data_IF_263112134409
#
_entry.id   IF_263112134409
#
_cell.length_a   1.000
_cell.length_b   1.000
_cell.length_c   1.000
_cell.angle_alpha   90.00
_cell.angle_beta   90.00
_cell.angle_gamma   90.00
#
_symmetry.space_group_name_H-M   'P 1'
#
loop_
_entity.id
_entity.type
_entity.pdbx_description
1 polymer ?
#
# COMPACT_ATOMS: atom_id res chain seq x y z
N UNK A 1 46.88 -46.42 31.76
CA UNK A 1 46.74 -46.15 33.64
C UNK A 1 45.70 -45.26 33.27
N UNK A 2 44.68 -45.56 34.20
CA UNK A 2 43.62 -44.65 34.31
C UNK A 2 43.77 -43.11 35.28
N UNK A 3 43.93 -41.90 34.58
CA UNK A 3 44.19 -40.89 35.58
C UNK A 3 42.94 -40.21 35.95
N UNK A 4 42.80 -40.41 37.20
CA UNK A 4 41.21 -39.89 37.68
C UNK A 4 41.67 -38.14 38.40
N UNK A 5 40.77 -37.44 37.80
CA UNK A 5 40.93 -35.69 38.21
C UNK A 5 40.08 -35.29 39.07
N UNK A 6 40.21 -35.14 39.85
CA UNK A 6 39.22 -34.75 41.30
C UNK A 6 39.40 -32.99 41.49
N UNK A 7 38.45 -32.79 41.03
CA UNK A 7 38.10 -30.78 41.09
C UNK A 7 37.71 -30.70 42.36
N UNK A 8 37.83 -29.64 43.05
CA UNK A 8 37.26 -29.07 44.56
C UNK A 8 35.73 -29.11 44.10
N UNK A 9 35.06 -29.35 45.32
CA UNK A 9 33.43 -29.56 45.31
C UNK A 9 32.94 -28.71 46.63
N UNK A 10 32.21 -27.89 45.88
CA UNK A 10 30.92 -27.20 47.03
C UNK A 10 29.43 -27.70 46.90
N UNK A 11 29.36 -27.99 48.14
CA UNK A 11 28.10 -28.49 48.33
C UNK A 11 26.39 -27.46 48.68
N UNK A 12 26.89 -26.27 49.43
CA UNK A 12 25.92 -25.84 49.42
C UNK A 12 25.67 -24.37 48.03
N UNK A 13 24.81 -23.48 48.45
CA UNK A 13 24.38 -22.60 47.35
C UNK A 13 25.46 -21.84 47.27
N UNK A 14 25.72 -20.88 45.94
CA UNK A 14 26.41 -19.68 45.84
C UNK A 14 27.68 -20.21 44.79
N UNK A 15 28.39 -19.37 44.77
CA UNK A 15 29.73 -19.63 44.08
C UNK A 15 31.10 -19.74 45.33
N UNK A 16 32.08 -20.83 45.19
CA UNK A 16 33.00 -20.35 45.82
C UNK A 16 33.62 -19.66 45.98
N UNK A 17 34.35 -19.08 47.09
CA UNK A 17 35.29 -18.21 47.37
C UNK A 17 36.57 -17.89 46.75
N UNK A 18 37.11 -16.60 46.98
CA UNK A 18 38.44 -17.16 47.12
C UNK A 18 39.50 -17.31 47.30
N UNK A 19 38.99 -17.72 48.92
CA UNK A 19 39.31 -18.85 49.95
C UNK A 19 39.14 -20.49 49.18
N UNK A 20 38.50 -20.84 48.67
CA UNK A 20 37.95 -22.08 48.46
C UNK A 20 39.06 -22.56 47.03
N UNK A 21 39.18 -21.31 46.40
CA UNK A 21 40.12 -22.14 44.93
C UNK A 21 41.35 -21.13 44.70
N UNK A 22 42.35 -21.69 44.49
CA UNK A 22 43.48 -20.94 43.84
C UNK A 22 43.21 -20.92 42.29
N UNK A 23 43.98 -19.24 42.24
CA UNK A 23 44.15 -18.90 40.88
C UNK A 23 44.53 -20.54 39.84
N UNK A 24 43.84 -20.56 38.71
CA UNK A 24 43.26 -21.42 37.64
C UNK A 24 43.01 -22.55 37.99
N UNK A 25 42.00 -23.05 39.52
CA UNK A 25 41.71 -24.24 39.82
C UNK A 25 40.11 -24.39 39.05
N UNK A 26 39.75 -25.54 39.49
CA UNK A 26 38.70 -25.30 38.94
C UNK A 26 37.98 -26.15 40.07
N UNK A 27 36.46 -25.85 40.64
CA UNK A 27 35.81 -26.47 41.55
C UNK A 27 34.22 -26.56 40.64
N UNK A 28 33.64 -27.53 41.45
CA UNK A 28 32.66 -28.05 40.67
C UNK A 28 31.43 -27.28 42.05
N UNK A 29 30.32 -26.88 41.94
CA UNK A 29 29.27 -26.23 43.25
C UNK A 29 28.26 -27.27 42.56
N UNK A 30 28.19 -28.44 43.52
CA UNK A 30 27.06 -29.44 43.25
C UNK A 30 25.58 -29.79 43.28
N UNK A 31 25.60 -28.29 44.58
CA UNK A 31 24.26 -27.87 44.77
C UNK A 31 23.64 -27.10 43.55
N UNK A 32 24.35 -26.09 42.92
CA UNK A 32 23.88 -25.35 41.90
C UNK A 32 24.21 -26.11 40.28
N UNK A 33 25.00 -26.89 40.54
CA UNK A 33 25.29 -27.46 39.67
C UNK A 33 26.00 -26.98 38.27
N UNK A 34 27.27 -26.18 38.94
CA UNK A 34 28.05 -25.51 38.06
C UNK A 34 29.41 -25.39 38.27
N UNK A 35 29.80 -25.24 36.90
CA UNK A 35 31.63 -25.76 37.03
C UNK A 35 32.30 -24.31 37.34
N UNK A 36 33.40 -23.74 38.02
CA UNK A 36 33.74 -22.42 38.09
C UNK A 36 35.28 -22.70 38.22
N UNK A 37 36.09 -21.63 37.46
CA UNK A 37 37.21 -21.50 37.67
C UNK A 37 37.95 -20.31 38.09
N UNK A 38 39.02 -20.45 38.71
CA UNK A 38 39.52 -18.67 39.65
C UNK A 38 40.24 -17.74 37.98
N UNK A 39 40.20 -16.89 37.74
CA UNK A 39 41.21 -16.46 36.36
C UNK A 39 42.24 -15.75 37.24
N UNK A 40 43.51 -14.92 36.70
CA UNK A 40 44.11 -14.35 37.07
C UNK A 40 43.93 -12.91 37.61
N UNK A 41 43.00 -12.41 37.06
CA UNK A 41 42.20 -11.36 37.64
C UNK A 41 42.08 -11.49 39.56
N UNK A 42 42.34 -12.52 39.90
CA UNK A 42 41.50 -13.25 41.18
C UNK A 42 39.86 -13.37 40.84
N UNK A 43 39.26 -13.03 40.09
CA UNK A 43 37.89 -13.72 39.83
C UNK A 43 37.37 -15.06 40.09
N UNK A 44 36.34 -15.33 40.44
CA UNK A 44 35.49 -16.25 40.52
C UNK A 44 34.71 -16.44 39.44
N UNK A 45 34.97 -17.48 38.32
CA UNK A 45 34.60 -17.22 37.16
C UNK A 45 33.54 -18.27 36.75
N UNK A 46 32.07 -18.38 36.58
CA UNK A 46 31.27 -19.72 35.89
C UNK A 46 31.59 -19.93 34.25
N UNK A 47 31.99 -21.36 34.41
CA UNK A 47 32.58 -21.99 32.94
C UNK A 47 31.37 -22.73 32.43
N UNK A 48 30.63 -22.85 33.36
CA UNK A 48 29.59 -23.62 33.06
C UNK A 48 28.14 -23.89 33.59
N UNK A 49 26.78 -23.01 33.77
CA UNK A 49 25.57 -23.26 34.70
C UNK A 49 25.21 -23.79 34.73
N UNK A 50 24.92 -24.95 35.23
CA UNK A 50 23.83 -26.37 35.24
C UNK A 50 22.61 -25.81 35.87
N UNK A 51 22.24 -24.49 35.50
CA UNK A 51 20.35 -23.90 35.35
C UNK A 51 20.08 -25.10 35.25
N UNK A 52 18.73 -25.73 36.08
CA UNK A 52 18.25 -27.03 35.88
C UNK A 52 16.92 -26.31 34.78
N UNK A 53 17.33 -26.28 33.61
CA UNK A 53 15.90 -26.01 32.74
C UNK A 53 16.82 -25.59 31.23
N UNK A 54 16.56 -26.62 30.32
CA UNK A 54 17.03 -26.47 29.08
C UNK A 54 16.07 -25.05 28.36
N UNK A 55 16.39 -24.40 27.69
CA UNK A 55 17.47 -24.59 26.76
C UNK A 55 17.45 -23.11 25.98
N UNK A 56 18.11 -22.46 25.44
CA UNK A 56 18.10 -21.34 24.91
C UNK A 56 18.88 -20.06 24.50
N UNK A 57 19.70 -19.65 23.84
CA UNK A 57 20.80 -18.37 23.14
C UNK A 57 20.31 -17.18 23.93
N UNK A 58 21.44 -16.55 25.04
CA UNK A 58 21.46 -15.34 25.32
C UNK A 58 22.49 -14.67 24.99
N UNK A 59 22.43 -13.04 24.82
CA UNK A 59 23.59 -12.49 24.82
C UNK A 59 23.27 -11.32 25.68
N UNK A 60 24.23 -11.19 26.65
CA UNK A 60 24.71 -9.94 27.26
C UNK A 60 25.27 -8.75 26.72
N UNK A 61 24.60 -7.59 26.65
CA UNK A 61 25.16 -6.20 25.68
C UNK A 61 24.76 -5.07 27.01
N UNK A 62 25.76 -4.74 27.12
CA UNK A 62 26.10 -3.29 27.10
C UNK A 62 26.74 -2.41 26.45
N UNK A 63 25.41 -1.02 26.10
CA UNK A 63 25.64 0.71 25.94
C UNK A 63 24.49 1.25 26.42
N UNK A 64 25.46 2.47 26.50
CA UNK A 64 25.32 3.76 27.13
C UNK A 64 23.57 4.33 27.35
N UNK A 65 23.02 3.99 28.18
CA UNK A 65 21.29 4.42 28.36
C UNK A 65 20.45 3.89 27.29
N UNK A 66 20.65 2.29 27.47
CA UNK A 66 19.74 1.94 26.28
C UNK A 66 18.05 1.81 26.37
N UNK A 67 17.26 2.03 27.52
CA UNK A 67 16.11 2.52 27.59
C UNK A 67 14.90 1.46 27.10
N UNK A 68 15.57 0.34 27.60
CA UNK A 68 14.79 -1.18 27.25
C UNK A 68 14.47 -1.77 28.05
N UNK A 69 13.31 -2.75 28.08
CA UNK A 69 12.68 -2.83 29.21
C UNK A 69 12.45 -4.80 29.06
N UNK A 70 12.31 -5.33 30.26
CA UNK A 70 12.26 -6.69 30.40
C UNK A 70 10.68 -6.92 29.28
N UNK A 71 10.41 -7.68 28.19
CA UNK A 71 10.16 -8.17 27.48
C UNK A 71 9.71 -7.25 25.95
N UNK A 72 10.62 -6.23 25.77
CA UNK A 72 10.91 -5.29 24.27
C UNK A 72 11.14 -6.22 24.01
N UNK A 73 10.90 -6.60 22.49
CA UNK A 73 11.48 -6.98 21.31
C UNK A 73 12.13 -5.83 20.82
N UNK A 74 13.24 -6.26 20.57
CA UNK A 74 14.90 -5.53 20.15
C UNK A 74 15.16 -5.77 18.90
N UNK A 75 15.80 -4.83 17.94
CA UNK A 75 16.77 -5.38 16.97
C UNK A 75 18.04 -4.48 16.99
N UNK A 76 18.97 -4.64 16.23
CA UNK A 76 20.03 -3.91 16.06
C UNK A 76 20.01 -3.07 14.90
N UNK A 77 20.67 -1.66 14.55
CA UNK A 77 20.32 -0.45 14.22
C UNK A 77 21.45 0.11 13.07
N UNK A 78 22.34 -1.17 13.67
CA UNK A 78 23.51 -1.03 12.77
C UNK A 78 24.91 0.08 13.64
N UNK A 79 24.04 0.61 14.99
CA UNK A 79 24.72 1.57 15.72
C UNK A 79 24.82 0.92 17.56
N UNK A 80 23.25 0.77 17.47
CA UNK A 80 22.80 0.13 19.05
C UNK A 80 21.74 -0.52 19.06
N UNK A 81 21.25 -1.41 19.86
CA UNK A 81 20.07 -2.09 20.44
C UNK A 81 18.82 -1.02 20.38
N UNK A 82 17.75 -1.39 19.61
CA UNK A 82 16.26 -0.56 20.04
C UNK A 82 15.54 -1.17 19.44
N UNK A 83 14.39 -0.70 20.02
CA UNK A 83 12.88 -1.46 20.23
C UNK A 83 12.96 -1.67 18.95
N UNK A 84 12.33 -3.08 18.29
CA UNK A 84 11.40 -3.80 17.24
C UNK A 84 10.05 -3.03 16.93
N UNK A 85 9.73 -2.97 15.70
CA UNK A 85 8.23 -3.32 15.25
C UNK A 85 7.93 -3.78 13.91
N UNK A 86 6.70 -4.34 14.02
CA UNK A 86 6.61 -4.48 12.77
C UNK A 86 5.67 -4.30 11.87
N UNK A 87 5.98 -2.77 11.39
CA UNK A 87 5.46 -1.96 10.11
C UNK A 87 6.58 -2.55 9.15
N UNK A 88 7.87 -2.72 8.92
CA UNK A 88 8.39 -2.96 7.91
C UNK A 88 8.91 -4.10 8.08
N UNK A 89 9.37 -5.01 6.87
CA UNK A 89 10.68 -5.96 7.46
C UNK A 89 11.81 -5.81 7.79
N UNK A 90 12.45 -4.92 7.63
CA UNK A 90 13.67 -3.76 7.82
C UNK A 90 13.76 -3.28 9.76
N UNK A 91 12.71 -3.84 10.04
CA UNK A 91 12.57 -3.66 11.40
C UNK A 91 12.11 -4.65 12.51
N UNK A 92 11.95 -5.44 12.24
CA UNK A 92 11.65 -6.80 12.49
C UNK A 92 12.38 -6.96 14.12
N UNK A 93 12.15 -7.94 14.44
CA UNK A 93 12.83 -8.31 16.15
C UNK A 93 13.91 -9.24 15.39
N UNK A 94 14.89 -9.66 16.85
CA UNK A 94 16.25 -10.55 16.35
C UNK A 94 15.98 -10.98 17.92
N UNK A 95 14.97 -10.81 19.03
CA UNK A 95 15.42 -11.19 20.50
C UNK A 95 14.07 -10.00 21.13
N UNK A 96 13.85 -10.90 22.60
CA UNK A 96 13.44 -10.10 23.84
C UNK A 96 14.18 -9.98 24.64
N UNK A 97 14.06 -8.76 25.18
CA UNK A 97 14.58 -8.51 26.48
C UNK A 97 14.46 -9.45 28.07
N UNK A 98 15.37 -10.54 28.75
CA UNK A 98 14.87 -11.42 29.64
C UNK A 98 15.23 -10.35 30.62
N UNK A 99 16.18 -9.79 31.18
CA UNK A 99 16.88 -9.17 32.28
C UNK A 99 17.32 -7.22 31.80
N UNK A 100 17.47 -6.56 32.67
CA UNK A 100 18.07 -5.48 32.59
C UNK A 100 18.47 -4.87 33.73
N UNK A 101 20.12 -5.64 34.12
CA UNK A 101 21.01 -5.59 35.29
C UNK A 101 20.80 -3.99 35.83
N UNK A 102 21.54 -2.88 34.82
CA UNK A 102 21.16 -1.83 35.08
C UNK A 102 20.78 -0.76 33.71
N UNK A 103 21.21 0.96 33.78
CA UNK A 103 20.73 1.46 32.51
C UNK A 103 21.30 1.66 31.39
N UNK A 104 22.30 0.66 31.16
CA UNK A 104 23.53 0.04 30.41
C UNK A 104 23.50 -1.13 30.00
N UNK A 105 23.63 -1.94 30.65
CA UNK A 105 23.38 -3.63 30.54
C UNK A 105 22.25 -4.16 30.82
N UNK A 106 21.96 -5.39 29.64
CA UNK A 106 20.67 -5.49 29.28
C UNK A 106 20.89 -7.36 29.00
N UNK A 107 19.68 -7.92 29.31
CA UNK A 107 19.95 -9.61 28.44
C UNK A 107 19.06 -9.77 27.69
N UNK A 108 19.54 -10.65 26.65
CA UNK A 108 18.67 -10.50 25.47
C UNK A 108 18.25 -11.92 24.86
N UNK A 109 17.58 -12.54 25.08
CA UNK A 109 17.06 -13.64 24.90
C UNK A 109 16.57 -13.44 22.92
N UNK A 110 17.42 -14.90 22.08
CA UNK A 110 17.75 -15.21 21.01
C UNK A 110 16.61 -15.97 20.46
N UNK A 111 16.59 -16.99 21.16
CA UNK A 111 16.01 -18.56 21.29
C UNK A 111 15.87 -19.19 21.76
N UNK A 112 14.44 -20.00 22.28
CA UNK A 112 14.51 -20.85 23.12
C UNK A 112 13.75 -20.55 24.90
N UNK A 113 13.86 -21.71 25.40
CA UNK A 113 12.95 -21.09 26.83
C UNK A 113 13.45 -20.95 27.96
N UNK A 114 12.98 -19.55 28.13
CA UNK A 114 13.64 -18.69 29.04
C UNK A 114 12.78 -18.61 30.45
N UNK A 115 12.60 -18.40 31.98
CA UNK A 115 12.33 -18.01 32.80
C UNK A 115 12.41 -16.46 32.73
N UNK A 116 10.94 -15.94 32.94
CA UNK A 116 10.55 -14.43 33.46
C UNK A 116 9.21 -14.73 34.37
N UNK A 117 9.95 -14.68 35.50
CA UNK A 117 9.35 -14.79 36.73
C UNK A 117 7.58 -13.21 36.28
N UNK A 118 6.24 -13.54 36.69
CA UNK A 118 5.61 -12.95 37.10
C UNK A 118 5.31 -12.32 35.90
N UNK A 119 5.39 -12.43 34.43
CA UNK A 119 5.39 -11.57 33.17
C UNK A 119 4.50 -11.01 32.59
N UNK A 120 2.92 -11.59 33.23
CA UNK A 120 2.16 -10.97 33.25
C UNK A 120 1.36 -11.12 31.56
N UNK A 121 1.93 -12.34 30.88
CA UNK A 121 1.36 -12.93 29.60
C UNK A 121 0.01 -13.83 29.92
N UNK A 122 -1.10 -13.98 28.84
CA UNK A 122 -1.49 -15.04 28.95
C UNK A 122 -0.94 -16.20 28.88
N UNK A 123 -1.26 -17.20 29.63
CA UNK A 123 -0.79 -18.95 29.09
C UNK A 123 -1.37 -19.11 28.45
N UNK A 124 -0.62 -20.03 27.30
CA UNK A 124 -0.64 -20.88 26.31
C UNK A 124 -1.31 -20.05 25.20
N UNK A 125 -0.62 -18.69 24.45
CA UNK A 125 -0.94 -17.95 24.02
C UNK A 125 0.84 -17.40 23.05
N UNK A 126 0.17 -17.76 22.04
CA UNK A 126 1.13 -16.88 20.77
C UNK A 126 1.39 -15.70 21.15
N UNK A 127 2.31 -14.57 20.98
CA UNK A 127 2.50 -13.27 20.84
C UNK A 127 3.48 -13.00 19.93
N UNK A 128 3.39 -11.85 18.86
CA UNK A 128 3.60 -11.44 18.20
C UNK A 128 4.37 -10.05 18.29
N UNK A 129 5.43 -9.42 17.38
CA UNK A 129 5.68 -8.21 17.71
C UNK A 129 4.56 -7.25 16.72
N UNK A 130 4.25 -6.41 18.30
CA UNK A 130 3.10 -5.00 17.40
C UNK A 130 3.97 -4.31 16.42
N UNK A 131 2.75 -4.54 15.06
CA UNK A 131 3.33 -2.87 14.29
C UNK A 131 2.75 -1.90 14.85
N UNK A 132 2.19 -1.46 16.10
CA UNK A 132 1.14 -0.07 16.55
C UNK A 132 2.80 0.61 17.77
N UNK A 133 3.22 -0.12 18.57
CA UNK A 133 3.54 0.20 19.48
C UNK A 133 5.03 -0.63 19.65
N UNK A 134 6.23 0.37 19.39
CA UNK A 134 7.52 -0.18 18.85
C UNK A 134 7.87 -1.33 20.42
N UNK A 135 8.75 -2.23 20.18
CA UNK A 135 9.11 -3.48 21.42
C UNK A 135 7.89 -4.12 21.96
N UNK A 136 6.60 -4.16 21.91
CA UNK A 136 5.88 -4.55 22.44
C UNK A 136 5.14 -6.17 21.85
N UNK A 137 5.43 -6.85 22.42
CA UNK A 137 4.22 -8.19 22.25
C UNK A 137 3.07 -7.79 22.55
N UNK A 138 2.24 -8.63 21.16
CA UNK A 138 0.86 -8.27 20.78
C UNK A 138 0.07 -9.90 20.78
N UNK A 139 -1.31 -9.88 20.75
CA UNK A 139 -2.05 -11.12 20.64
C UNK A 139 -2.96 -10.86 19.09
N UNK A 140 -2.61 -9.85 18.19
CA UNK A 140 -3.03 -9.38 17.08
C UNK A 140 -1.85 -9.11 16.34
N UNK A 141 -2.22 -10.46 15.60
CA UNK A 141 -1.47 -10.52 14.37
C UNK A 141 -1.10 -9.59 13.07
N UNK A 142 0.28 -9.28 12.90
CA UNK A 142 0.11 -7.71 12.41
C UNK A 142 0.10 -8.30 10.86
N UNK A 143 0.34 -7.31 9.66
CA UNK A 143 0.63 -7.21 8.38
C UNK A 143 2.13 -7.90 8.16
N UNK A 144 2.84 -7.52 9.06
CA UNK A 144 4.45 -8.46 8.58
C UNK A 144 4.47 -8.76 10.01
N UNK A 145 3.95 -10.32 10.23
CA UNK A 145 3.97 -11.05 11.34
C UNK A 145 4.95 -11.81 11.58
N UNK A 146 5.18 -11.57 12.73
CA UNK A 146 6.01 -11.84 13.44
C UNK A 146 6.04 -12.87 15.06
N UNK A 147 5.56 -13.63 14.81
CA UNK A 147 5.30 -14.57 16.23
C UNK A 147 6.47 -14.98 16.97
N UNK A 148 7.23 -14.56 18.27
CA UNK A 148 8.11 -14.40 18.95
C UNK A 148 7.96 -14.84 19.62
N UNK A 149 6.73 -15.00 20.54
CA UNK A 149 6.88 -15.90 22.11
C UNK A 149 5.66 -16.70 22.46
N UNK A 150 5.72 -18.16 22.35
CA UNK A 150 4.96 -18.71 23.64
C UNK A 150 5.12 -18.57 24.49
N UNK A 151 3.69 -18.20 25.10
CA UNK A 151 3.62 -18.54 26.72
C UNK A 151 3.26 -19.73 27.11
N UNK A 152 4.08 -20.30 28.18
CA UNK A 152 4.15 -21.54 28.86
C UNK A 152 3.77 -22.22 30.30
N UNK A 153 3.52 -21.00 31.21
CA UNK A 153 3.12 -20.73 32.37
C UNK A 153 3.50 -19.16 32.69
N UNK A 154 3.07 -19.29 34.18
CA UNK A 154 2.99 -17.37 34.67
C UNK A 154 4.70 -16.83 34.79
N UNK A 155 5.74 -17.81 34.75
CA UNK A 155 7.07 -17.50 34.79
C UNK A 155 8.10 -18.27 33.72
N UNK A 156 7.27 -18.43 32.74
CA UNK A 156 8.69 -19.46 31.58
C UNK A 156 8.05 -19.07 30.36
N UNK A 157 8.34 -18.44 29.48
CA UNK A 157 8.34 -18.30 28.07
C UNK A 157 9.17 -18.91 27.38
N UNK A 158 8.88 -19.58 25.43
CA UNK A 158 9.63 -19.74 24.05
C UNK A 158 9.86 -18.32 23.76
N UNK A 159 11.00 -18.55 23.39
CA UNK A 159 11.19 -17.41 22.57
C UNK A 159 11.75 -17.78 21.35
N UNK A 160 11.25 -17.33 20.12
CA UNK A 160 11.42 -18.03 18.45
C UNK A 160 11.84 -16.83 17.79
N UNK A 161 13.22 -16.29 16.97
CA UNK A 161 13.64 -15.90 16.18
C UNK A 161 12.74 -16.27 14.77
N UNK A 162 12.21 -16.25 14.66
CA UNK A 162 11.07 -16.55 13.74
C UNK A 162 11.01 -15.24 12.78
N UNK A 163 11.72 -14.93 11.64
CA UNK A 163 11.09 -13.95 10.05
C UNK A 163 10.34 -14.68 9.63
N UNK A 164 9.23 -14.08 9.39
CA UNK A 164 8.03 -14.49 8.79
C UNK A 164 9.15 -15.00 7.24
N UNK A 165 8.51 -15.94 6.36
CA UNK A 165 8.95 -16.34 5.20
C UNK A 165 7.41 -15.99 4.41
N UNK A 166 6.92 -15.08 4.13
CA UNK A 166 6.04 -14.09 3.59
C UNK A 166 6.25 -14.55 1.96
N UNK A 167 5.87 -15.69 1.67
CA UNK A 167 5.54 -15.47 0.10
C UNK A 167 3.89 -15.01 0.01
N UNK A 168 4.27 -13.49 -0.04
CA UNK A 168 2.85 -13.18 0.17
C UNK A 168 2.74 -12.29 -1.13
N UNK A 169 1.88 -13.11 -2.20
CA UNK A 169 1.07 -11.97 -2.96
C UNK A 169 0.30 -11.46 -1.88
N UNK A 170 0.02 -10.65 -2.68
CA UNK A 170 -1.21 -9.62 -1.74
C UNK A 170 -2.45 -9.85 -2.25
N UNK A 171 -3.42 -10.52 -1.67
CA UNK A 171 -4.76 -10.78 -2.05
C UNK A 171 -4.87 -12.51 -2.78
N UNK A 172 -3.81 -13.39 -2.74
CA UNK A 172 -4.11 -14.80 -3.37
C UNK A 172 -4.52 -16.10 -2.22
N UNK A 173 -4.96 -16.72 -2.71
CA UNK A 173 -5.23 -17.62 -1.89
C UNK A 173 -3.86 -18.58 -2.06
N UNK A 174 -3.70 -19.24 -0.38
CA UNK A 174 -2.47 -19.32 -0.11
C UNK A 174 -1.51 -20.21 -1.30
N UNK A 175 -0.22 -20.30 -1.59
CA UNK A 175 0.36 -21.16 -2.71
C UNK A 175 0.33 -22.47 -2.16
N UNK A 176 -0.53 -23.26 -2.32
CA UNK A 176 -0.34 -24.75 -1.78
C UNK A 176 -0.36 -25.79 -2.98
N UNK A 177 0.38 -26.65 -2.74
CA UNK A 177 -0.33 -27.85 -3.21
C UNK A 177 -0.77 -28.83 -2.73
N UNK A 178 -2.00 -29.03 -4.01
CA UNK A 178 -3.62 -29.46 -3.47
C UNK A 178 -3.24 -31.13 -3.82
N UNK A 179 -3.80 -31.97 -3.66
CA UNK A 179 -3.95 -33.31 -4.37
C UNK A 179 -5.69 -33.73 -4.03
N UNK A 180 -5.88 -34.15 -5.57
CA UNK A 180 -7.00 -34.49 -6.15
C UNK A 180 -6.95 -36.29 -5.47
N UNK A 181 -7.77 -36.95 -5.24
CA UNK A 181 -7.74 -38.26 -5.47
C UNK A 181 -9.38 -38.66 -6.38
N UNK A 182 -9.23 -39.58 -7.76
CA UNK A 182 -10.07 -40.10 -8.47
C UNK A 182 -10.22 -41.32 -8.39
N UNK A 183 -10.71 -41.99 -9.27
CA UNK A 183 -10.99 -43.45 -9.51
C UNK A 183 -11.06 -43.60 -10.86
N UNK A 184 -10.75 -44.56 -11.83
CA UNK A 184 -11.08 -44.45 -12.80
C UNK A 184 -12.54 -45.97 -12.74
N UNK A 185 -13.44 -45.72 -13.96
CA UNK A 185 -14.10 -46.29 -14.22
C UNK A 185 -14.44 -47.26 -15.34
N UNK A 186 -13.24 -47.07 -16.02
CA UNK A 186 -12.82 -48.14 -17.31
C UNK A 186 -13.53 -47.47 -18.23
N UNK A 187 -14.66 -46.47 -18.61
CA UNK A 187 -14.79 -45.56 -19.90
C UNK A 187 -14.94 -44.36 -20.08
N UNK A 188 -14.78 -44.02 -18.74
CA UNK A 188 -14.36 -42.28 -18.94
C UNK A 188 -12.80 -41.71 -18.99
N UNK A 189 -12.74 -40.52 -20.01
CA UNK A 189 -11.68 -40.10 -19.92
C UNK A 189 -11.69 -38.95 -18.65
N UNK A 190 -12.96 -37.73 -19.13
CA UNK A 190 -12.65 -37.25 -18.72
C UNK A 190 -13.45 -37.18 -16.65
N UNK A 191 -12.31 -36.25 -16.04
CA UNK A 191 -12.31 -36.16 -14.54
C UNK A 191 -12.37 -34.90 -13.65
N UNK A 192 -12.96 -34.14 -12.92
CA UNK A 192 -13.60 -33.01 -12.55
C UNK A 192 -12.60 -33.11 -10.96
N UNK A 193 -11.71 -32.12 -11.27
CA UNK A 193 -10.65 -31.50 -10.23
C UNK A 193 -11.70 -30.73 -9.07
N UNK A 194 -10.95 -30.52 -7.96
CA UNK A 194 -11.40 -29.88 -6.74
C UNK A 194 -11.17 -28.42 -7.07
N UNK A 195 -10.40 -27.70 -7.91
CA UNK A 195 -9.85 -26.83 -8.72
C UNK A 195 -9.20 -26.38 -10.08
N UNK A 196 -9.07 -25.52 -10.62
CA UNK A 196 -8.49 -25.19 -12.05
C UNK A 196 -7.05 -24.90 -11.62
N UNK A 197 -5.96 -25.69 -12.26
CA UNK A 197 -4.64 -25.58 -12.05
C UNK A 197 -4.19 -24.56 -13.27
N UNK A 198 -4.71 -23.94 -13.91
CA UNK A 198 -4.85 -22.62 -15.25
C UNK A 198 -4.13 -23.50 -16.50
N UNK A 199 -2.96 -24.30 -16.05
CA UNK A 199 -2.08 -24.83 -17.26
C UNK A 199 -1.83 -26.12 -16.61
N UNK A 200 -1.84 -27.27 -17.89
CA UNK A 200 -1.30 -28.66 -17.52
C UNK A 200 -0.05 -28.86 -16.64
N UNK A 201 0.77 -27.66 -17.13
CA UNK A 201 2.22 -27.58 -16.93
C UNK A 201 2.65 -27.71 -14.94
N UNK A 202 1.19 -27.63 -14.64
CA UNK A 202 1.17 -27.03 -12.96
C UNK A 202 0.62 -28.30 -12.15
N UNK A 203 0.68 -29.09 -13.05
CA UNK A 203 0.20 -30.61 -12.16
C UNK A 203 1.33 -31.88 -11.97
N UNK A 204 1.15 -32.91 -10.92
CA UNK A 204 1.64 -34.21 -11.43
C UNK A 204 0.40 -34.88 -11.80
N UNK A 205 0.47 -35.75 -12.50
CA UNK A 205 -0.50 -37.37 -12.17
C UNK A 205 -0.24 -38.43 -12.11
N UNK A 206 -0.71 -39.20 -11.65
CA UNK A 206 -0.42 -40.70 -11.22
C UNK A 206 -1.81 -41.99 -11.14
N UNK A 207 -1.22 -42.77 -12.06
CA UNK A 207 -2.34 -43.58 -12.43
C UNK A 207 -1.42 -44.91 -11.23
N UNK A 208 -2.23 -45.48 -10.80
CA UNK A 208 -1.97 -46.84 -9.33
C UNK A 208 -0.28 -45.97 -8.26
N UNK A 209 -0.18 -44.98 -8.67
CA UNK A 209 1.30 -44.77 -8.35
C UNK A 209 2.55 -43.85 -9.59
N UNK A 210 1.90 -44.69 -10.77
CA UNK A 210 2.96 -44.41 -11.79
C UNK A 210 2.49 -43.09 -12.24
N UNK A 211 3.35 -42.17 -12.62
CA UNK A 211 3.40 -40.57 -13.42
C UNK A 211 2.77 -41.06 -15.03
N UNK A 212 2.24 -40.33 -15.24
CA UNK A 212 1.97 -40.00 -16.84
C UNK A 212 2.05 -38.72 -16.93
N UNK A 213 3.14 -39.02 -18.58
CA UNK A 213 3.32 -37.75 -19.38
C UNK A 213 2.40 -37.08 -19.27
N UNK A 214 2.62 -35.54 -19.60
CA UNK A 214 2.16 -34.37 -19.94
C UNK A 214 1.00 -34.68 -21.60
N UNK A 215 2.09 -35.21 -22.38
CA UNK A 215 1.55 -35.48 -23.95
C UNK A 215 0.09 -36.34 -23.77
N UNK A 216 0.20 -36.95 -22.15
CA UNK A 216 -1.06 -38.72 -21.77
C UNK A 216 -2.13 -37.80 -21.51
N UNK A 217 -2.44 -36.69 -21.15
CA UNK A 217 -3.59 -35.87 -20.77
C UNK A 217 -3.70 -34.47 -21.22
N UNK A 218 -4.65 -33.46 -21.10
CA UNK A 218 -4.69 -32.19 -21.03
C UNK A 218 -6.02 -31.69 -19.47
N UNK A 219 -5.38 -30.42 -19.47
CA UNK A 219 -6.44 -29.79 -18.22
C UNK A 219 -7.08 -28.45 -19.28
N UNK A 220 -8.53 -28.32 -18.89
CA UNK A 220 -9.25 -27.24 -18.81
C UNK A 220 -10.22 -27.05 -18.02
N UNK A 221 -9.95 -26.09 -17.19
CA UNK A 221 -10.58 -25.53 -16.05
C UNK A 221 -9.89 -26.38 -14.98
N UNK A 222 -11.37 -26.54 -14.45
CA UNK A 222 -11.20 -27.83 -13.19
C UNK A 222 -11.43 -29.56 -14.10
N UNK A 223 -11.04 -29.43 -15.18
CA UNK A 223 -11.25 -30.70 -15.88
C UNK A 223 -10.33 -31.61 -16.59
N UNK A 224 -9.65 -32.86 -15.86
CA UNK A 224 -8.49 -33.71 -16.53
C UNK A 224 -9.05 -34.28 -16.79
N UNK A 225 -8.44 -34.71 -18.44
CA UNK A 225 -8.60 -35.48 -19.89
C UNK A 225 -7.41 -36.26 -20.23
N UNK A 226 -8.00 -37.45 -19.92
CA UNK A 226 -6.83 -38.53 -20.36
C UNK A 226 -7.24 -39.03 -21.63
N UNK A 227 -5.76 -38.94 -22.56
CA UNK A 227 -6.49 -39.66 -23.92
C UNK A 227 -6.64 -41.23 -24.29
N UNK A 228 -6.63 -42.04 -23.01
CA UNK A 228 -7.33 -43.36 -23.26
C UNK A 228 -8.17 -43.54 -21.51
N UNK A 229 -9.41 -43.90 -21.58
CA UNK A 229 -9.80 -44.38 -20.15
C UNK A 229 -9.18 -44.86 -19.26
N UNK A 230 -8.73 -44.48 -17.97
CA UNK A 230 -7.83 -45.52 -16.85
C UNK A 230 -9.35 -46.80 -16.62
N UNK A 231 -8.41 -47.15 -16.32
CA UNK A 231 -9.05 -48.95 -16.13
C UNK A 231 -10.24 -48.88 -15.13
N UNK A 232 -11.69 -49.60 -15.05
CA UNK A 232 -11.80 -49.69 -13.51
C UNK A 232 -11.19 -49.79 -12.56
N UNK A 233 -11.46 -48.72 -11.73
CA UNK A 233 -11.11 -49.27 -9.94
C UNK A 233 -9.58 -48.43 -9.88
N UNK A 234 -8.88 -48.30 -11.46
CA UNK A 234 -7.33 -47.68 -11.24
C UNK A 234 -7.38 -45.99 -10.30
N UNK A 235 -6.76 -46.18 -9.30
CA UNK A 235 -6.24 -44.84 -8.43
C UNK A 235 -5.48 -44.09 -9.24
N UNK A 236 -6.52 -42.63 -9.16
CA UNK A 236 -6.16 -41.35 -9.73
C UNK A 236 -5.35 -40.42 -8.47
N UNK A 237 -4.22 -39.85 -8.73
CA UNK A 237 -3.83 -38.95 -8.03
C UNK A 237 -3.44 -37.54 -8.87
N UNK A 238 -3.68 -36.89 -8.67
CA UNK A 238 -3.30 -35.54 -9.02
C UNK A 238 -3.10 -34.48 -8.19
N UNK A 239 -1.68 -33.95 -8.10
CA UNK A 239 -0.92 -32.86 -7.15
C UNK A 239 -1.29 -32.06 -8.26
N UNK A 240 -1.33 -30.56 -7.75
CA UNK A 240 -2.45 -29.47 -7.95
C UNK A 240 -0.81 -28.51 -7.68
N UNK A 241 0.04 -27.77 -8.29
CA UNK A 241 0.07 -26.72 -7.83
C UNK A 241 -0.49 -25.54 -8.01
N UNK A 242 -0.83 -24.40 -6.88
CA UNK A 242 -1.38 -23.57 -7.07
C UNK A 242 -0.47 -22.39 -8.19
N UNK A 243 -1.67 -22.02 -9.18
CA UNK A 243 -1.30 -21.48 -10.26
C UNK A 243 -1.55 -20.10 -9.92
N UNK A 244 -0.85 -19.35 -9.62
CA UNK A 244 -1.52 -17.39 -9.60
C UNK A 244 -1.24 -16.85 -11.02
N UNK A 245 -2.74 -16.70 -11.20
CA UNK A 245 -3.39 -16.31 -12.09
C UNK A 245 -2.81 -14.47 -11.77
N UNK A 246 -2.16 -14.17 -11.72
CA UNK A 246 -2.18 -12.55 -11.49
C UNK A 246 -3.46 -11.83 -11.84
N UNK A 247 -4.51 -12.13 -11.45
CA UNK A 247 -5.63 -11.40 -11.85
C UNK A 247 -5.67 -9.96 -11.74
N UNK A 248 -5.37 -9.12 -12.50
CA UNK A 248 -5.74 -7.71 -12.70
C UNK A 248 -7.06 -7.57 -12.48
N UNK A 249 -8.01 -7.36 -10.94
CA UNK A 249 -8.79 -6.94 -11.02
C UNK A 249 -9.43 -6.07 -11.62
N UNK A 250 -11.06 -5.67 -11.62
CA UNK A 250 -11.28 -4.27 -12.08
C UNK A 250 -11.03 -3.69 -10.85
N UNK A 251 -10.43 -1.80 -11.15
CA UNK A 251 -10.33 -0.94 -10.16
C UNK A 251 -12.06 -1.25 -9.40
N UNK A 252 -12.00 -1.27 -8.15
CA UNK A 252 -13.73 -1.11 -7.37
C UNK A 252 -14.55 0.51 -8.23
N UNK A 253 -15.53 0.63 -7.78
CA UNK A 253 -16.11 1.77 -7.19
C UNK A 253 -15.12 2.77 -7.04
N UNK A 254 -15.59 4.22 -7.42
CA UNK A 254 -14.67 5.46 -7.56
C UNK A 254 -12.91 5.31 -6.65
N UNK A 255 -12.35 3.87 -6.75
CA UNK A 255 -11.10 3.64 -6.60
C UNK A 255 -9.90 4.31 -7.24
N UNK A 256 -10.22 4.78 -8.48
CA UNK A 256 -9.25 5.40 -9.47
C UNK A 256 -9.31 7.23 -9.29
N UNK A 257 -8.19 7.65 -8.31
CA UNK A 257 -8.01 8.77 -7.58
C UNK A 257 -7.14 9.21 -8.54
N UNK A 258 -6.62 10.91 -8.71
CA UNK A 258 -5.77 11.48 -9.53
C UNK A 258 -4.27 10.66 -9.39
N UNK A 259 -3.75 11.15 -8.54
CA UNK A 259 -2.92 10.16 -8.34
C UNK A 259 -2.48 9.03 -8.72
N UNK A 260 -3.51 7.96 -9.28
CA UNK A 260 -3.06 6.49 -9.61
C UNK A 260 -3.09 6.38 -11.39
N UNK A 261 -3.30 7.92 -11.59
CA UNK A 261 -3.39 8.61 -13.36
C UNK A 261 -2.16 9.09 -13.28
N UNK A 262 -1.27 9.01 -13.90
CA UNK A 262 0.04 10.14 -14.47
C UNK A 262 -0.65 11.25 -15.18
N UNK A 263 0.02 12.25 -14.83
CA UNK A 263 0.11 13.41 -15.31
C UNK A 263 -0.03 13.02 -17.30
N UNK A 264 -0.79 13.61 -17.96
CA UNK A 264 -1.13 14.03 -19.09
C UNK A 264 -1.63 12.32 -19.57
N UNK A 265 -1.36 11.13 -18.75
CA UNK A 265 -1.98 10.10 -18.87
C UNK A 265 -3.47 10.07 -19.96
N UNK A 266 -4.27 10.60 -19.75
CA UNK A 266 -5.54 10.59 -20.51
C UNK A 266 -5.63 11.37 -21.60
N UNK A 267 -5.48 10.90 -22.52
CA UNK A 267 -4.91 11.85 -23.92
C UNK A 267 -6.53 12.00 -24.88
N UNK A 268 -6.75 13.10 -25.72
CA UNK A 268 -7.94 12.82 -26.31
C UNK A 268 -8.23 11.44 -27.06
N UNK A 269 -7.55 10.57 -26.88
CA UNK A 269 -7.88 9.47 -27.78
C UNK A 269 -9.14 8.32 -26.62
N UNK A 270 -9.04 8.71 -25.46
CA UNK A 270 -9.01 7.92 -24.49
C UNK A 270 -10.60 8.53 -23.53
N UNK A 271 -10.68 9.93 -24.39
CA UNK A 271 -12.12 10.17 -23.27
C UNK A 271 -12.64 9.69 -25.11
N UNK A 272 -13.82 9.33 -24.28
CA UNK A 272 -15.26 8.67 -25.50
C UNK A 272 -15.20 9.58 -26.29
N UNK A 273 -15.99 9.07 -27.24
CA UNK A 273 -16.43 10.49 -28.33
C UNK A 273 -17.30 11.68 -27.77
N UNK A 274 -18.68 11.23 -27.02
CA UNK A 274 -18.86 12.17 -26.99
C UNK A 274 -18.44 12.98 -25.93
N UNK A 275 -18.07 13.25 -25.55
CA UNK A 275 -16.65 14.12 -24.90
C UNK A 275 -16.18 14.55 -25.34
N UNK A 276 -15.63 14.12 -26.53
CA UNK A 276 -14.61 15.19 -27.37
C UNK A 276 -15.62 16.09 -28.53
N UNK A 277 -16.70 15.14 -28.83
CA UNK A 277 -17.61 16.07 -29.48
C UNK A 277 -18.42 17.69 -28.60
N UNK A 278 -18.32 17.31 -27.51
CA UNK A 278 -18.94 18.55 -26.92
C UNK A 278 -17.91 19.49 -26.54
N UNK A 279 -16.20 18.88 -26.41
CA UNK A 279 -15.28 19.77 -25.95
C UNK A 279 -14.98 20.37 -27.31
N UNK A 280 -15.06 19.86 -28.36
CA UNK A 280 -14.44 20.22 -29.66
C UNK A 280 -15.55 21.17 -30.02
N UNK A 281 -17.09 20.79 -29.74
CA UNK A 281 -17.92 21.80 -29.87
C UNK A 281 -18.01 23.37 -28.98
N UNK A 282 -17.12 22.79 -28.43
CA UNK A 282 -17.27 24.06 -27.20
C UNK A 282 -16.26 25.16 -27.82
N UNK A 283 -14.92 24.45 -28.33
CA UNK A 283 -14.01 25.22 -28.89
C UNK A 283 -14.16 25.91 -29.86
N UNK A 284 -15.12 24.60 -30.61
CA UNK A 284 -15.48 26.08 -31.92
C UNK A 284 -16.26 27.02 -31.79
N UNK A 285 -16.83 27.29 -30.35
CA UNK A 285 -17.39 28.84 -30.15
C UNK A 285 -16.05 29.51 -29.83
N UNK A 286 -14.63 29.53 -29.77
CA UNK A 286 -13.67 30.18 -29.28
C UNK A 286 -12.80 30.25 -30.27
N UNK A 287 -13.21 29.73 -31.81
CA UNK A 287 -12.36 29.88 -32.98
C UNK A 287 -12.82 29.88 -33.95
N UNK A 288 -13.22 31.48 -34.46
CA UNK A 288 -13.66 32.11 -35.67
C UNK A 288 -14.38 31.51 -36.84
N UNK A 289 -15.44 30.87 -35.75
CA UNK A 289 -16.55 30.11 -36.83
C UNK A 289 -18.05 31.38 -36.65
N UNK A 290 -18.44 31.31 -37.72
CA UNK A 290 -20.09 32.08 -37.66
C UNK A 290 -20.88 31.37 -36.51
N UNK A 291 -20.79 32.12 -35.54
CA UNK A 291 -21.93 31.40 -34.69
C UNK A 291 -23.55 31.75 -35.23
N UNK A 292 -24.20 31.06 -35.34
CA UNK A 292 -25.63 31.21 -35.95
C UNK A 292 -26.59 30.75 -35.10
N UNK A 293 -26.77 31.64 -33.86
CA UNK A 293 -27.30 31.44 -32.54
C UNK A 293 -27.10 31.93 -31.84
N UNK A 294 -27.66 32.34 -30.14
CA UNK A 294 -27.49 32.84 -29.19
C UNK A 294 -26.10 32.42 -28.27
N UNK A 295 -25.37 33.20 -28.58
CA UNK A 295 -24.28 33.11 -27.69
C UNK A 295 -24.77 33.11 -25.98
N UNK A 296 -24.54 32.11 -25.39
CA UNK A 296 -25.40 32.15 -23.85
C UNK A 296 -24.44 31.96 -22.82
N UNK A 297 -23.75 31.99 -21.72
CA UNK A 297 -23.05 32.04 -21.11
C UNK A 297 -24.06 32.09 -19.16
N UNK A 298 -22.57 31.77 -18.23
CA UNK A 298 -23.63 31.83 -17.11
C UNK A 298 -23.48 32.93 -16.07
N UNK A 299 -22.66 33.58 -16.89
CA UNK A 299 -22.69 35.01 -16.68
C UNK A 299 -22.72 36.29 -17.52
N UNK A 300 -23.13 37.76 -17.48
CA UNK A 300 -23.15 38.56 -18.65
C UNK A 300 -22.11 38.22 -19.77
N UNK A 301 -22.49 37.75 -20.90
CA UNK A 301 -21.64 38.44 -22.15
C UNK A 301 -20.69 39.83 -22.25
N UNK A 302 -19.93 40.22 -21.95
CA UNK A 302 -19.22 41.22 -22.24
C UNK A 302 -18.37 41.64 -23.27
N UNK A 303 -18.69 42.01 -24.10
CA UNK A 303 -18.19 42.63 -25.44
C UNK A 303 -16.89 43.75 -24.60
N UNK A 304 -15.61 43.32 -25.13
CA UNK A 304 -14.69 44.53 -24.39
C UNK A 304 -14.77 45.79 -25.53
N UNK A 305 -14.20 46.86 -24.66
CA UNK A 305 -14.34 48.13 -25.04
C UNK A 305 -13.64 48.46 -26.86
N UNK A 306 -14.33 48.98 -27.96
CA UNK A 306 -14.07 48.85 -29.13
C UNK A 306 -14.02 47.72 -29.83
N UNK A 307 -14.54 46.44 -29.14
CA UNK A 307 -14.61 45.10 -29.62
C UNK A 307 -15.25 44.93 -31.13
N UNK A 308 -16.82 46.00 -31.33
CA UNK A 308 -17.29 45.60 -32.76
C UNK A 308 -16.67 46.58 -33.66
N UNK A 309 -16.34 46.23 -34.60
CA UNK A 309 -15.93 46.84 -35.67
C UNK A 309 -16.30 46.93 -37.15
N UNK A 310 -15.89 46.90 -37.67
CA UNK A 310 -16.21 46.89 -39.45
C UNK A 310 -16.36 45.79 -39.96
N UNK A 311 -15.48 45.08 -39.43
CA UNK A 311 -15.18 43.32 -39.77
C UNK A 311 -16.62 42.75 -39.01
N UNK A 312 -17.23 42.69 -38.01
CA UNK A 312 -18.20 42.25 -37.06
C UNK A 312 -19.37 42.81 -37.46
N UNK A 313 -19.72 43.79 -38.20
CA UNK A 313 -20.84 44.53 -38.96
C UNK A 313 -20.86 44.28 -40.48
N UNK A 314 -21.82 43.38 -40.43
CA UNK A 314 -21.88 43.24 -41.80
C UNK A 314 -23.06 44.41 -42.97
N UNK A 315 -22.83 44.49 -44.01
CA UNK A 315 -23.22 45.36 -44.64
C UNK A 315 -25.03 45.63 -44.12
N UNK A 316 -25.43 47.16 -44.34
CA UNK A 316 -27.13 47.22 -43.98
C UNK A 316 -27.27 46.81 -42.81
N UNK A 317 -26.22 46.23 -41.68
CA UNK A 317 -26.74 45.10 -40.33
C UNK A 317 -27.40 46.34 -38.89
N UNK A 318 -26.78 47.41 -39.91
CA UNK A 318 -27.59 48.73 -38.69
C UNK A 318 -28.08 49.59 -39.39
N UNK A 319 -29.42 49.19 -39.67
CA UNK A 319 -30.38 49.96 -40.67
C UNK A 319 -30.77 51.05 -39.95
N UNK A 320 -31.55 52.37 -40.16
CA UNK A 320 -31.54 53.70 -39.83
C UNK A 320 -32.84 53.32 -38.72
N UNK A 321 -33.84 52.42 -38.59
CA UNK A 321 -34.29 52.00 -37.27
C UNK A 321 -33.60 51.28 -36.41
N UNK A 322 -32.62 50.94 -36.31
CA UNK A 322 -31.63 50.53 -35.30
C UNK A 322 -30.93 52.02 -34.91
N UNK A 323 -30.13 52.76 -35.46
CA UNK A 323 -29.11 53.56 -35.35
C UNK A 323 -29.83 54.85 -34.65
N UNK A 324 -29.62 54.86 -33.29
CA UNK A 324 -29.57 55.96 -32.41
C UNK A 324 -28.80 56.88 -32.92
N UNK A 325 -29.00 57.82 -33.86
CA UNK A 325 -27.84 58.92 -34.03
C UNK A 325 -27.36 59.65 -33.30
N UNK A 326 -25.76 60.80 -32.80
CA UNK A 326 -25.49 60.87 -32.35
C UNK A 326 -24.67 62.04 -33.41
N UNK A 327 -24.72 62.90 -34.39
CA UNK A 327 -24.36 64.16 -34.44
C UNK A 327 -24.10 65.27 -32.97
N UNK A 328 -23.09 65.74 -32.87
CA UNK A 328 -23.25 66.75 -31.98
C UNK A 328 -24.18 67.97 -32.35
N UNK A 329 -25.61 67.53 -31.73
CA UNK A 329 -25.78 68.96 -31.75
C UNK A 329 -25.53 70.34 -31.69
N UNK A 330 -24.87 71.10 -32.62
CA UNK A 330 -24.78 72.70 -32.59
C UNK A 330 -25.78 73.39 -32.41
N UNK A 331 -25.20 74.81 -32.64
CA UNK A 331 -26.28 75.50 -32.12
C UNK A 331 -27.03 75.60 -34.15
N UNK A 332 -26.53 75.31 -34.84
CA UNK A 332 -26.89 75.07 -36.42
C UNK A 332 -27.64 74.11 -36.50
N UNK A 333 -27.71 73.07 -36.09
CA UNK A 333 -27.93 71.24 -36.58
C UNK A 333 -28.41 70.14 -35.55
N UNK A 334 -29.58 69.69 -36.20
CA UNK A 334 -30.39 68.23 -35.17
C UNK A 334 -30.48 67.35 -36.03
N UNK A 335 -30.38 66.07 -35.38
CA UNK A 335 -30.75 64.84 -36.59
C UNK A 335 -32.39 64.82 -36.74
N UNK A 336 -32.54 63.85 -37.91
CA UNK A 336 -33.85 63.61 -38.70
C UNK A 336 -33.79 62.26 -38.42
N UNK A 337 -35.31 61.91 -38.78
CA UNK A 337 -35.54 60.31 -38.54
C UNK A 337 -35.48 59.67 -39.77
N UNK A 338 -35.04 60.36 -41.01
CA UNK A 338 -34.36 59.66 -41.86
C UNK A 338 -32.53 59.37 -41.52
N UNK A 339 -32.41 59.28 -40.26
CA UNK A 339 -30.83 59.50 -39.56
C UNK A 339 -30.41 60.85 -40.49
N UNK A 340 -31.08 61.96 -40.68
CA UNK A 340 -29.98 63.27 -41.06
C UNK A 340 -30.00 64.58 -40.30
N UNK A 341 -28.84 64.76 -39.96
CA UNK A 341 -28.97 65.93 -39.44
C UNK A 341 -29.68 67.01 -40.30
N UNK A 342 -30.28 68.14 -39.49
CA UNK A 342 -30.95 69.72 -40.57
C UNK A 342 -30.76 70.96 -39.32
N UNK A 343 -30.88 71.76 -40.25
CA UNK A 343 -30.84 72.99 -39.55
C UNK A 343 -31.68 73.69 -38.45
N UNK A 344 -30.80 75.04 -38.10
CA UNK A 344 -31.89 75.38 -36.96
C UNK A 344 -32.02 76.74 -37.48
N UNK A 345 -33.94 76.85 -38.15
CA UNK A 345 -34.38 77.91 -38.74
C UNK A 345 -34.92 77.36 -40.06
N UNK A 346 -36.09 77.30 -40.04
CA UNK A 346 -36.41 77.15 -41.52
C UNK A 346 -37.85 78.21 -41.64
N UNK A 347 -37.24 79.15 -42.17
CA UNK A 347 -38.14 80.10 -43.27
C UNK A 347 -39.74 80.99 -42.30
N UNK A 348 -39.84 82.18 -43.26
CA UNK A 348 -40.94 82.63 -43.28
C UNK A 348 -40.52 84.52 -43.08
N UNK A 349 -40.19 85.29 -44.35
CA UNK A 349 -40.38 86.34 -44.22
C UNK A 349 -40.35 87.30 -45.25
N UNK A 350 -41.46 86.68 -46.36
CA UNK A 350 -41.78 88.16 -47.11
C UNK A 350 -43.31 87.42 -47.71
N UNK A 351 -44.15 88.41 -46.55
CA UNK A 351 -46.00 88.03 -46.72
C UNK A 351 -45.70 88.38 -48.60
N UNK A 352 -46.79 87.88 -49.11
CA UNK A 352 -46.81 88.26 -50.66
C UNK A 352 -48.63 89.32 -50.59
N UNK A 353 -48.33 90.58 -51.17
CA UNK A 353 -49.80 91.01 -51.26
C UNK A 353 -50.11 91.61 -52.54
N UNK A 354 -51.57 91.48 -52.83
CA UNK A 354 -51.73 91.13 -54.18
C UNK A 354 -52.42 92.63 -54.40
N UNK A 355 -52.09 92.90 -55.74
CA UNK A 355 -52.29 94.18 -55.96
C UNK A 355 -53.14 94.09 -57.21
N UNK A 356 -53.44 94.66 -58.07
CA UNK A 356 -54.12 95.40 -59.33
C UNK A 356 -54.80 93.95 -60.55
N UNK A 357 -52.80 93.76 -60.76
CA UNK A 357 -52.52 92.58 -61.35
C UNK A 357 -51.76 91.50 -60.85
N UNK A 358 -52.16 90.99 -59.55
CA UNK A 358 -51.38 89.78 -59.13
C UNK A 358 -50.75 90.03 -57.85
N UNK A 359 -49.92 89.23 -56.82
CA UNK A 359 -49.31 89.26 -55.82
C UNK A 359 -47.85 89.65 -56.01
N UNK A 360 -47.50 90.41 -55.34
CA UNK A 360 -45.87 91.07 -55.24
C UNK A 360 -45.76 90.69 -53.58
N UNK A 361 -44.33 90.20 -53.88
CA UNK A 361 -43.84 90.25 -52.25
C UNK A 361 -43.43 91.34 -52.03
N UNK A 362 -44.09 91.62 -50.18
CA UNK A 362 -43.80 92.77 -49.54
C UNK A 362 -42.33 92.02 -48.71
N UNK A 363 -41.26 92.60 -49.08
CA UNK A 363 -40.10 93.05 -47.76
C UNK A 363 -40.81 92.80 -46.55
#
# INVERSE_FOLDING_TARGET
MAQVIKPKRKFTTGAPTTSDLAEGEIAINTFDKILYIRDNANNIIEVAGGGSGGGGSTTEVTQSSHGLAVKDCIRHNGSAWVKAQANSAATLALGVVTASADANTFTVAQSGRFELSSHGLTVGQWYYLSADTAGLLTLTEPAFSQPLVYVEDANNVFVFPYRPSNVMISGGTPLGIFVDELVGNGSSVDFTMAGDPLDEKNTQVYLNGVYQEKSTYSISGTTLTFSTAPANLTSIEVIRYAATAFVIGAPDDNSVSTVKIQDDAVTADKLANAINTSIAANTAKVTNATHTGDVTGATALTIADDAVGADQMADDAVGVAVLSATGTANATTFLRGDNTWAASGGLYNAWLVKTADGYTAVS
#
